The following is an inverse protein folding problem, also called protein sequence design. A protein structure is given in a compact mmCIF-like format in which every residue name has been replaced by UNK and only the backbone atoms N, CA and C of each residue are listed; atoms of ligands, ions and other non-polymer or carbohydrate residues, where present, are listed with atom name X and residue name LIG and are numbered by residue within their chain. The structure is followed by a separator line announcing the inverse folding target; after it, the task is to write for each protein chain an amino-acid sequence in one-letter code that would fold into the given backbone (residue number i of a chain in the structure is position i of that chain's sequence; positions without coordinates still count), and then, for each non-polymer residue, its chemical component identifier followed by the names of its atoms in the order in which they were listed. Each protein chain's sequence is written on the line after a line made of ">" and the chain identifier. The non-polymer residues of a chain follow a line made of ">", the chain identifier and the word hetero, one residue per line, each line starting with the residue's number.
data_IF_740445961803
#
_entry.id   IF_740445961803
#
_cell.length_a   1.000
_cell.length_b   1.000
_cell.length_c   1.000
_cell.angle_alpha   90.00
_cell.angle_beta   90.00
_cell.angle_gamma   90.00
#
_symmetry.space_group_name_H-M   'P 1'
#
loop_
_entity.id
_entity.type
_entity.pdbx_description
1 polymer ?
#
# COMPACT_ATOMS: atom_id res chain seq x y z
N UNK A 1 -3.60 3.64 5.61
CA UNK A 1 -4.70 2.67 5.38
C UNK A 1 -3.90 1.58 4.67
N UNK A 2 -3.37 1.54 3.58
CA UNK A 2 -2.67 0.57 2.48
C UNK A 2 -1.57 -0.45 3.74
N UNK A 3 -0.69 0.96 3.98
CA UNK A 3 0.76 0.32 5.23
C UNK A 3 0.30 -0.84 6.05
N UNK A 4 -0.89 -0.85 6.89
CA UNK A 4 -1.39 -1.81 7.95
C UNK A 4 -1.28 -3.39 7.17
N UNK A 5 -1.80 -3.57 5.91
CA UNK A 5 -1.50 -4.90 5.60
C UNK A 5 -0.37 -5.18 4.81
N UNK A 6 0.21 -4.77 5.07
CA UNK A 6 1.60 -5.24 4.53
C UNK A 6 2.71 -5.49 6.53
N UNK A 7 1.98 -5.12 7.47
CA UNK A 7 3.04 -4.90 8.93
C UNK A 7 2.86 -6.47 8.99
N UNK A 8 1.74 -7.36 8.96
CA UNK A 8 2.24 -8.92 9.44
C UNK A 8 2.40 -9.66 8.23
N UNK A 9 2.32 -9.17 7.05
CA UNK A 9 2.71 -9.97 5.88
C UNK A 9 4.07 -10.86 6.30
N UNK A 10 4.08 -11.81 6.52
CA UNK A 10 5.15 -12.50 6.51
C UNK A 10 5.44 -13.65 5.58
N UNK A 11 7.32 -13.91 5.00
CA UNK A 11 7.51 -15.16 4.42
C UNK A 11 8.74 -15.98 4.94
N UNK A 12 8.11 -17.17 4.90
CA UNK A 12 8.84 -17.91 5.61
C UNK A 12 8.61 -18.21 7.34
N UNK A 13 7.84 -17.17 7.83
CA UNK A 13 8.09 -16.74 9.13
C UNK A 13 8.14 -16.05 9.61
N UNK A 14 9.05 -14.93 8.71
CA UNK A 14 10.26 -13.85 8.64
C UNK A 14 9.36 -12.76 8.41
N UNK A 15 8.86 -11.92 9.11
CA UNK A 15 8.02 -10.49 8.49
C UNK A 15 9.01 -9.66 7.38
N UNK A 16 8.31 -9.19 7.15
CA UNK A 16 8.47 -8.23 5.41
C UNK A 16 9.94 -7.34 6.03
N UNK A 17 9.44 -6.61 7.05
CA UNK A 17 10.58 -5.62 7.62
C UNK A 17 11.79 -6.25 7.94
N UNK A 18 11.89 -7.47 8.45
CA UNK A 18 13.30 -7.90 9.38
C UNK A 18 13.99 -8.69 7.74
N UNK A 19 13.27 -9.12 6.80
CA UNK A 19 13.52 -9.31 5.86
C UNK A 19 14.13 -8.31 4.84
N UNK A 20 13.62 -7.26 5.01
CA UNK A 20 14.34 -5.79 4.14
C UNK A 20 15.32 -5.22 5.25
N UNK A 21 15.19 -5.08 6.33
CA UNK A 21 16.32 -4.45 7.09
C UNK A 21 18.06 -5.84 6.85
N UNK A 22 17.52 -6.98 7.21
CA UNK A 22 18.68 -7.82 6.89
C UNK A 22 19.01 -7.49 5.68
N UNK A 23 18.52 -7.26 4.65
CA UNK A 23 18.97 -7.21 3.25
C UNK A 23 20.30 -5.55 2.88
N UNK A 24 19.34 -4.93 3.31
CA UNK A 24 19.95 -3.30 3.58
C UNK A 24 21.13 -3.12 4.43
N UNK A 25 21.29 -3.88 5.43
CA UNK A 25 22.42 -4.36 6.15
C UNK A 25 23.39 -4.99 5.28
N UNK A 26 22.74 -6.16 4.76
CA UNK A 26 23.84 -7.29 4.03
C UNK A 26 24.24 -6.31 3.16
N UNK A 27 23.64 -5.27 1.96
CA UNK A 27 24.22 -4.70 1.05
C UNK A 27 25.09 -3.29 1.90
N UNK A 28 25.09 -2.63 2.48
CA UNK A 28 25.91 -1.95 3.35
C UNK A 28 27.02 -2.60 3.92
N UNK A 29 27.02 -4.14 4.31
CA UNK A 29 28.07 -4.80 4.48
C UNK A 29 28.98 -4.91 3.16
N UNK A 30 28.57 -5.82 2.46
CA UNK A 30 28.99 -5.73 0.54
C UNK A 30 29.81 -4.20 0.01
N UNK A 31 29.06 -3.30 0.25
CA UNK A 31 29.67 -2.14 -0.02
C UNK A 31 30.59 -1.77 0.62
N UNK A 32 31.04 -1.70 1.73
CA UNK A 32 32.13 -2.09 2.63
C UNK A 32 33.18 -2.37 2.11
N UNK A 33 32.71 -3.52 2.18
CA UNK A 33 33.73 -4.86 2.03
C UNK A 33 34.33 -4.23 0.02
N UNK A 34 33.54 -3.59 -0.40
CA UNK A 34 34.34 -3.75 -1.77
C UNK A 34 33.48 -4.63 -3.01
N UNK A 35 32.82 -5.64 -2.54
CA UNK A 35 32.41 -6.70 -3.17
C UNK A 35 31.49 -6.36 -3.94
N UNK A 36 31.75 -5.64 -4.89
CA UNK A 36 30.51 -4.92 -5.80
C UNK A 36 29.80 -6.01 -6.71
N UNK A 37 30.47 -7.49 -6.70
CA UNK A 37 29.69 -8.23 -7.82
C UNK A 37 28.62 -8.97 -7.39
N UNK A 38 28.91 -9.15 -5.74
CA UNK A 38 27.95 -9.76 -5.08
C UNK A 38 27.40 -8.64 -4.31
N UNK A 39 26.78 -7.55 -4.04
CA UNK A 39 26.79 -6.27 -3.89
C UNK A 39 25.25 -6.43 -5.14
N UNK A 40 25.77 -6.45 -6.59
CA UNK A 40 24.94 -6.35 -7.63
C UNK A 40 23.73 -7.55 -7.73
N UNK A 41 24.54 -8.65 -7.63
CA UNK A 41 23.59 -9.95 -7.56
C UNK A 41 22.75 -9.52 -6.47
N UNK A 42 22.66 -9.42 -5.23
CA UNK A 42 22.10 -9.40 -4.03
C UNK A 42 20.40 -8.01 -4.35
N UNK A 43 21.19 -7.51 -4.86
CA UNK A 43 20.16 -6.02 -4.98
C UNK A 43 19.68 -5.99 -6.26
N UNK A 44 20.01 -6.83 -6.94
CA UNK A 44 19.16 -7.75 -8.12
C UNK A 44 17.87 -8.44 -7.98
N UNK A 45 18.41 -9.25 -6.87
CA UNK A 45 17.34 -10.38 -6.17
C UNK A 45 16.53 -9.59 -5.39
N UNK A 46 16.58 -8.48 -4.54
CA UNK A 46 16.55 -8.08 -3.75
C UNK A 46 15.29 -6.93 -4.78
N UNK A 47 15.46 -6.44 -5.66
CA UNK A 47 15.03 -5.30 -6.98
C UNK A 47 13.84 -6.34 -7.80
N UNK A 48 14.04 -7.77 -7.60
CA UNK A 48 13.21 -8.91 -8.31
C UNK A 48 12.03 -9.14 -7.10
N UNK A 49 12.42 -8.89 -6.07
CA UNK A 49 11.54 -9.16 -4.56
C UNK A 49 10.49 -7.91 -4.42
N UNK A 50 10.81 -6.70 -5.01
CA UNK A 50 10.38 -5.53 -5.00
C UNK A 50 9.51 -5.03 -5.73
N UNK A 51 9.42 -5.98 -6.96
CA UNK A 51 8.84 -6.18 -8.15
C UNK A 51 7.49 -6.87 -8.05
N UNK A 52 7.86 -8.18 -7.50
CA UNK A 52 6.77 -9.23 -6.96
C UNK A 52 5.65 -7.78 -5.74
N UNK A 53 6.31 -7.54 -5.03
CA UNK A 53 5.23 -6.52 -4.37
C UNK A 53 5.10 -5.49 -4.78
N UNK A 54 5.49 -4.75 -5.29
CA UNK A 54 5.04 -3.74 -6.49
C UNK A 54 3.74 -4.39 -7.68
N UNK A 55 4.09 -5.40 -7.47
CA UNK A 55 2.75 -6.04 -8.46
C UNK A 55 1.77 -5.87 -7.93
N UNK A 56 1.90 -7.15 -6.32
CA UNK A 56 1.08 -7.29 -5.37
C UNK A 56 0.41 -5.84 -4.80
N UNK A 57 0.97 -4.96 -4.41
CA UNK A 57 0.38 -3.42 -4.14
C UNK A 57 -0.75 -3.04 -5.83
N UNK A 58 -0.47 -3.03 -6.99
CA UNK A 58 -0.91 -2.33 -7.63
C UNK A 58 -1.94 -3.24 -7.66
N UNK A 59 -2.65 -4.52 -7.16
CA UNK A 59 -3.75 -5.43 -7.17
C UNK A 59 -4.47 -4.99 -5.89
N UNK A 60 -3.68 -4.58 -4.78
CA UNK A 60 -4.48 -5.00 -3.58
C UNK A 60 -4.82 -3.11 -3.17
N UNK A 61 -3.87 -2.83 -2.51
CA UNK A 61 -3.73 -0.95 -1.71
C UNK A 61 -2.42 -0.45 -1.53
N UNK A 62 -2.19 0.76 -2.62
CA UNK A 62 -1.08 1.48 -2.84
C UNK A 62 -0.52 1.57 -1.31
N UNK A 63 1.00 1.15 -1.17
CA UNK A 63 1.68 1.67 0.39
C UNK A 63 2.66 2.75 0.15
N UNK A 64 2.41 4.02 0.81
CA UNK A 64 3.51 5.41 0.57
C UNK A 64 4.93 4.86 0.97
N UNK A 65 4.97 4.36 2.21
CA UNK A 65 5.80 3.49 2.77
C UNK A 65 7.05 2.38 2.22
N UNK A 66 6.39 1.23 1.38
CA UNK A 66 6.76 0.41 0.51
C UNK A 66 7.63 1.21 -0.76
N UNK A 67 6.74 2.18 -1.66
CA UNK A 67 7.35 3.07 -2.48
C UNK A 67 8.65 3.64 -1.56
N UNK A 68 9.11 4.08 -0.88
CA UNK A 68 10.10 4.97 -0.44
C UNK A 68 10.99 3.37 -0.57
N UNK A 69 10.96 2.59 0.10
CA UNK A 69 11.91 1.44 -0.09
C UNK A 69 12.02 0.94 -1.00
N UNK A 70 11.14 0.68 -2.28
CA UNK A 70 11.26 0.67 -3.64
C UNK A 70 12.33 1.41 -4.46
N UNK A 71 12.41 2.82 -3.82
CA UNK A 71 13.40 3.81 -4.16
C UNK A 71 14.75 3.27 -3.91
N UNK A 72 15.04 2.80 -2.40
CA UNK A 72 16.12 2.81 -1.75
C UNK A 72 16.79 1.27 -2.63
N UNK A 73 16.30 0.18 -2.77
CA UNK A 73 16.14 -1.03 -3.47
C UNK A 73 17.04 -0.27 -5.29
N UNK A 74 16.06 0.41 -5.46
CA UNK A 74 16.37 0.67 -7.14
C UNK A 74 17.96 1.60 -7.05
N UNK A 75 18.21 2.34 -6.36
CA UNK A 75 18.97 3.36 -6.17
C UNK A 75 20.75 2.13 -5.85
N UNK A 76 19.95 1.03 -4.66
CA UNK A 76 21.49 0.08 -4.01
C UNK A 76 21.94 -0.47 -5.72
N UNK A 77 20.86 -1.05 -6.16
CA UNK A 77 20.95 -1.49 -7.43
C UNK A 77 21.83 -0.97 -8.65
N UNK A 78 21.36 0.49 -8.71
CA UNK A 78 21.93 1.13 -9.46
C UNK A 78 23.74 1.65 -8.86
N UNK A 79 23.96 1.78 -7.86
CA UNK A 79 25.06 2.01 -7.17
C UNK A 79 25.87 0.70 -7.31
N UNK A 80 25.57 -0.12 -7.18
CA UNK A 80 26.63 -1.35 -7.52
C UNK A 80 26.67 -1.90 -8.84
N UNK A 81 25.75 -1.75 -9.62
CA UNK A 81 25.89 -1.52 -11.13
C UNK A 81 26.83 -0.64 -11.46
N UNK A 82 27.13 0.33 -11.27
CA UNK A 82 28.17 1.65 -11.11
C UNK A 82 29.45 1.80 -10.67
N UNK A 83 29.36 0.57 -9.91
CA UNK A 83 30.81 0.69 -8.86
C UNK A 83 31.67 -0.48 -9.72
N UNK A 84 30.97 -1.65 -10.41
CA UNK A 84 31.43 -2.45 -11.18
C UNK A 84 32.70 -2.15 -12.37
N UNK A 85 33.80 -2.62 -12.14
CA UNK A 85 34.83 -2.11 -13.14
C UNK A 85 34.80 -2.11 -14.70
N UNK A 86 34.97 -1.04 -15.56
CA UNK A 86 34.32 -1.31 -16.80
C UNK A 86 34.84 -2.55 -17.86
N UNK A 87 35.80 -2.99 -17.04
CA UNK A 87 36.41 -4.60 -17.66
C UNK A 87 35.63 -5.97 -17.29
N UNK A 88 35.11 -6.06 -15.99
CA UNK A 88 33.76 -6.68 -15.98
C UNK A 88 32.18 -6.57 -16.20
N UNK A 89 32.57 -5.60 -16.93
CA UNK A 89 30.97 -5.14 -17.96
C UNK A 89 31.15 -5.48 -19.20
N UNK A 90 31.47 -7.12 -19.41
CA UNK A 90 30.81 -7.70 -20.75
C UNK A 90 30.54 -6.93 -21.82
N UNK A 91 31.59 -6.75 -23.42
CA UNK A 91 31.04 -6.35 -24.30
C UNK A 91 29.51 -6.15 -24.80
N UNK A 92 28.65 -6.88 -24.05
CA UNK A 92 27.02 -7.24 -24.14
C UNK A 92 26.33 -6.57 -23.88
N UNK A 93 26.98 -5.99 -22.86
CA UNK A 93 26.04 -4.85 -21.52
C UNK A 93 25.46 -3.10 -22.14
N UNK A 94 26.37 -2.71 -23.35
CA UNK A 94 25.82 -1.80 -24.06
C UNK A 94 24.59 -1.15 -24.50
N UNK A 95 23.29 -2.47 -24.96
CA UNK A 95 22.35 -2.47 -25.31
C UNK A 95 21.31 -3.23 -24.42
N UNK A 96 21.79 -4.04 -23.41
CA UNK A 96 20.89 -4.34 -22.81
C UNK A 96 20.03 -3.29 -21.77
N UNK A 97 19.75 -2.41 -21.83
CA UNK A 97 18.63 -1.83 -21.01
C UNK A 97 18.48 -2.92 -20.07
N UNK A 98 18.61 -2.72 -18.54
CA UNK A 98 17.60 -3.81 -17.42
C UNK A 98 16.61 -3.64 -17.85
N UNK A 99 16.01 -4.94 -18.35
CA UNK A 99 14.67 -5.08 -18.87
C UNK A 99 13.81 -4.76 -17.20
N UNK A 100 14.60 -5.47 -16.04
CA UNK A 100 14.20 -5.49 -14.88
C UNK A 100 13.97 -3.81 -14.22
N UNK A 101 14.58 -3.00 -14.88
CA UNK A 101 14.60 -1.49 -14.12
C UNK A 101 13.28 -0.97 -14.96
N UNK A 102 12.87 -1.21 -16.39
CA UNK A 102 12.23 -0.85 -17.11
C UNK A 102 10.54 -1.16 -16.29
N UNK A 103 10.61 -2.61 -16.35
CA UNK A 103 9.40 -3.30 -15.48
C UNK A 103 9.53 -2.42 -13.79
N UNK A 104 10.29 -2.40 -13.37
CA UNK A 104 10.18 -1.75 -11.89
C UNK A 104 9.81 -0.16 -12.24
N UNK A 105 10.42 0.30 -13.44
CA UNK A 105 10.21 2.08 -13.29
C UNK A 105 8.21 1.87 -13.59
N UNK A 106 7.69 1.08 -14.74
CA UNK A 106 6.41 1.17 -15.24
C UNK A 106 5.87 0.78 -13.87
N UNK A 107 5.80 -0.52 -13.21
CA UNK A 107 5.09 -0.89 -11.88
C UNK A 107 5.16 0.47 -10.77
N UNK A 108 6.44 0.89 -10.10
CA UNK A 108 6.43 2.11 -9.71
C UNK A 108 5.10 3.25 -9.93
N UNK A 109 5.70 4.07 -11.16
CA UNK A 109 4.59 4.72 -11.38
C UNK A 109 3.08 4.43 -11.44
N UNK A 110 2.85 3.26 -11.86
CA UNK A 110 1.36 3.12 -11.66
C UNK A 110 1.02 2.81 -10.10
N UNK A 111 1.69 2.80 -9.42
CA UNK A 111 1.50 2.70 -7.95
C UNK A 111 2.01 3.98 -7.31
N UNK A 112 2.53 4.78 -7.95
CA UNK A 112 2.64 6.49 -7.45
C UNK A 112 1.23 6.99 -7.87
N UNK A 113 0.83 7.09 -9.27
CA UNK A 113 -0.66 7.33 -9.56
C UNK A 113 -1.62 6.73 -8.83
N UNK A 114 -1.53 5.60 -8.39
CA UNK A 114 -2.34 5.26 -7.39
C UNK A 114 -2.85 5.99 -6.16
N UNK A 115 -1.40 5.92 -5.47
CA UNK A 115 -1.90 7.00 -4.27
C UNK A 115 -1.80 8.34 -4.75
N UNK A 116 -1.56 8.78 -5.65
CA UNK A 116 -2.11 10.28 -6.41
C UNK A 116 -3.28 10.30 -6.01
N UNK A 117 -4.26 9.36 -6.95
CA UNK A 117 -5.38 9.59 -7.10
C UNK A 117 -6.44 9.15 -5.65
N UNK A 118 -5.26 8.58 -4.61
CA UNK A 118 -6.23 8.20 -3.94
C UNK A 118 -5.98 9.11 -2.86
N UNK A 119 -5.18 10.02 -2.63
CA UNK A 119 -5.39 10.86 -1.93
C UNK A 119 -5.70 12.65 -2.61
N UNK A 120 -6.38 12.30 -3.86
CA UNK A 120 -6.84 13.31 -4.52
C UNK A 120 -8.25 13.23 -4.61
N UNK A 121 -9.04 12.03 -4.79
CA UNK A 121 -10.21 11.56 -4.14
C UNK A 121 -10.91 11.60 -3.43
N UNK A 122 -11.35 12.48 -2.26
CA UNK A 122 -11.77 12.01 -1.21
C UNK A 122 -13.58 12.07 -1.40
N UNK A 123 -13.68 10.77 -1.61
CA UNK A 123 -15.43 10.07 -2.24
C UNK A 123 -16.04 10.52 -0.48
N UNK A 124 -17.22 11.08 -0.94
CA UNK A 124 -18.79 10.81 0.49
C UNK A 124 -19.01 9.92 0.37
N UNK A 125 -19.40 8.71 0.98
CA UNK A 125 -19.92 7.61 1.28
C UNK A 125 -21.33 7.82 1.07
N UNK A 126 -22.37 9.21 1.19
CA UNK A 126 -23.58 9.40 0.99
C UNK A 126 -23.06 10.77 1.19
N UNK A 127 -24.17 11.29 0.09
CA UNK A 127 -24.74 12.90 -0.10
C UNK A 127 -23.92 13.43 -1.20
N UNK A 128 -24.08 14.65 -1.45
CA UNK A 128 -23.79 14.90 -2.86
C UNK A 128 -22.22 15.80 -3.00
N UNK A 129 -21.17 15.21 -2.34
CA UNK A 129 -19.87 15.54 -2.55
C UNK A 129 -19.50 17.03 -2.01
N UNK A 130 -19.45 17.82 -3.04
CA UNK A 130 -19.17 19.15 -3.42
C UNK A 130 -20.11 20.31 -3.02
N UNK A 131 -21.14 20.28 -3.47
CA UNK A 131 -22.74 20.86 -3.31
C UNK A 131 -23.27 20.86 -1.81
N UNK A 132 -22.34 19.80 -1.07
CA UNK A 132 -23.08 19.40 0.04
C UNK A 132 -22.94 20.82 0.64
N UNK A 133 -23.80 21.34 1.98
CA UNK A 133 -23.04 22.62 2.74
C UNK A 133 -22.47 22.16 4.15
N UNK A 134 -22.68 20.87 4.61
CA UNK A 134 -22.18 20.32 5.55
C UNK A 134 -21.31 18.73 5.15
N UNK A 135 -20.30 18.60 5.46
CA UNK A 135 -18.88 17.78 5.76
C UNK A 135 -18.71 17.12 6.34
N UNK A 136 -19.41 16.04 6.85
CA UNK A 136 -18.75 15.52 8.08
C UNK A 136 -17.74 13.94 8.25
N UNK A 137 -16.80 14.39 8.62
CA UNK A 137 -15.78 13.14 8.61
C UNK A 137 -15.85 12.15 10.37
N UNK A 138 -16.00 10.81 9.57
CA UNK A 138 -16.40 9.98 11.07
C UNK A 138 -15.73 8.98 10.91
N UNK A 139 -15.04 8.37 12.08
CA UNK A 139 -14.66 7.16 12.49
C UNK A 139 -15.74 5.95 12.31
N UNK A 140 -16.36 4.86 11.58
CA UNK A 140 -16.92 3.78 12.07
C UNK A 140 -17.08 3.28 13.57
N UNK A 141 -15.59 3.32 14.06
CA UNK A 141 -15.72 3.09 15.57
C UNK A 141 -16.18 4.01 16.57
N UNK A 142 -16.42 5.03 16.15
CA UNK A 142 -16.71 6.24 16.70
C UNK A 142 -17.66 6.40 18.10
N UNK A 143 -17.97 6.29 18.44
CA UNK A 143 -19.58 6.05 19.37
C UNK A 143 -20.37 7.24 19.17
N UNK A 144 -19.53 8.43 19.40
CA UNK A 144 -20.07 9.87 19.32
C UNK A 144 -20.63 10.38 18.24
N UNK A 145 -19.66 9.85 16.82
CA UNK A 145 -20.06 9.59 15.53
C UNK A 145 -21.21 8.78 15.17
N UNK A 146 -22.00 7.93 15.92
CA UNK A 146 -23.03 7.07 15.48
C UNK A 146 -24.33 8.04 15.76
N UNK A 147 -23.93 8.92 16.80
CA UNK A 147 -24.94 9.79 16.81
C UNK A 147 -25.59 10.82 16.54
N UNK A 148 -24.23 11.66 15.85
CA UNK A 148 -23.84 12.75 15.13
C UNK A 148 -24.80 11.90 13.32
N UNK A 149 -24.54 10.56 13.15
CA UNK A 149 -24.80 10.25 11.77
C UNK A 149 -26.52 10.15 12.06
N UNK A 150 -27.07 9.34 13.60
CA UNK A 150 -28.37 9.37 13.20
C UNK A 150 -28.98 10.64 13.43
N UNK A 151 -28.05 11.69 13.88
CA UNK A 151 -29.33 13.06 13.72
C UNK A 151 -29.03 13.64 12.14
N UNK A 152 -28.06 13.54 11.43
CA UNK A 152 -27.60 14.20 10.55
C UNK A 152 -28.10 13.40 9.18
N UNK A 153 -28.16 12.29 9.23
CA UNK A 153 -28.81 11.00 8.17
C UNK A 153 -29.61 11.48 7.92
N UNK A 154 -30.80 12.29 7.93
CA UNK A 154 -32.22 12.42 7.04
C UNK A 154 -31.86 13.71 6.87
N UNK A 155 -31.02 14.67 6.69
CA UNK A 155 -30.86 16.31 6.04
C UNK A 155 -29.94 15.72 4.92
N UNK A 156 -30.76 16.20 3.83
CA UNK A 156 -29.93 16.70 2.28
C UNK A 156 -29.00 17.06 1.67
N UNK A 157 -28.38 17.88 2.60
CA UNK A 157 -27.27 19.04 2.27
C UNK A 157 -25.57 18.46 3.44
N UNK A 158 -25.99 17.38 3.60
CA UNK A 158 -24.56 16.36 4.47
C UNK A 158 -24.52 15.31 3.71
N UNK A 159 -23.01 15.79 3.67
CA UNK A 159 -22.30 15.00 3.20
C UNK A 159 -21.40 14.04 3.76
N UNK A 160 -21.13 12.61 3.75
CA UNK A 160 -20.23 11.95 4.88
C UNK A 160 -19.44 11.16 4.33
N UNK A 161 -17.78 11.38 5.20
CA UNK A 161 -16.86 11.34 4.65
C UNK A 161 -16.48 10.35 5.66
N UNK A 162 -16.04 8.48 5.50
CA UNK A 162 -15.63 7.61 6.51
C UNK A 162 -14.20 8.03 6.71
N UNK A 163 -13.46 7.86 7.94
CA UNK A 163 -12.25 7.88 7.89
C UNK A 163 -11.67 6.63 8.50
N UNK A 164 -10.66 6.24 8.16
CA UNK A 164 -10.22 4.88 8.94
C UNK A 164 -9.24 4.96 9.73
N UNK A 165 -9.63 4.80 10.98
CA UNK A 165 -8.42 5.20 11.78
C UNK A 165 -8.00 3.62 11.88
N UNK A 166 -8.00 2.26 12.08
CA UNK A 166 -7.53 1.28 12.07
C UNK A 166 -8.01 0.39 10.97
N UNK A 167 -7.58 -0.64 11.35
CA UNK A 167 -7.68 -1.85 9.90
C UNK A 167 -9.24 -2.54 9.84
N UNK A 168 -9.63 -2.83 10.98
CA UNK A 168 -11.01 -2.96 11.62
C UNK A 168 -11.50 -1.71 10.69
N UNK A 169 -11.75 -0.62 10.98
CA UNK A 169 -12.62 0.40 10.03
C UNK A 169 -12.69 0.58 8.62
N UNK A 170 -11.48 -0.46 8.11
CA UNK A 170 -11.59 -0.78 6.98
C UNK A 170 -12.06 -1.37 6.24
N UNK A 171 -12.92 -2.39 6.77
CA UNK A 171 -13.65 -3.39 6.55
C UNK A 171 -15.01 -3.00 7.09
N UNK A 172 -15.10 -2.73 7.79
CA UNK A 172 -16.65 -1.66 8.46
C UNK A 172 -17.10 -0.94 7.26
N UNK A 173 -16.29 0.50 6.52
CA UNK A 173 -16.39 0.99 5.57
C UNK A 173 -16.92 0.34 4.51
N UNK A 174 -15.84 -0.62 4.19
CA UNK A 174 -16.57 -1.70 3.10
C UNK A 174 -17.40 -2.52 3.07
N UNK A 175 -17.71 -2.69 3.90
CA UNK A 175 -19.02 -3.41 4.46
C UNK A 175 -20.09 -2.14 4.66
N UNK A 176 -19.95 -0.92 4.94
CA UNK A 176 -21.47 -0.61 4.66
C UNK A 176 -21.17 0.16 3.70
N UNK A 177 -20.82 0.17 2.85
CA UNK A 177 -20.82 0.42 0.92
C UNK A 177 -21.23 -0.59 0.51
N UNK A 178 -21.27 -1.79 0.67
CA UNK A 178 -21.94 -3.15 0.41
C UNK A 178 -23.95 -2.73 0.18
N UNK A 179 -24.09 -2.51 2.12
CA UNK A 179 -25.55 -2.37 2.55
C UNK A 179 -25.97 -0.76 1.83
N UNK A 180 -25.16 0.01 1.44
CA UNK A 180 -25.55 1.29 1.07
C UNK A 180 -25.78 1.50 -0.28
N UNK A 181 -25.22 0.09 -1.34
CA UNK A 181 -25.54 0.25 -2.95
C UNK A 181 -26.24 -0.83 -2.83
N UNK A 182 -26.90 -1.86 -1.66
CA UNK A 182 -28.32 -2.66 -1.07
C UNK A 182 -29.22 -1.75 -0.90
N UNK A 183 -29.44 -0.37 -0.91
CA UNK A 183 -30.34 0.53 -0.31
C UNK A 183 -30.72 0.89 0.97
N UNK A 184 -29.82 0.46 1.88
CA UNK A 184 -30.00 0.57 3.29
C UNK A 184 -29.54 2.12 3.51
N UNK A 185 -30.31 2.38 4.88
CA UNK A 185 -29.94 3.65 4.69
C UNK A 185 -28.40 3.50 5.90
N UNK A 186 -28.10 5.09 5.54
CA UNK A 186 -26.48 5.21 6.20
C UNK A 186 -25.95 4.58 8.13
N UNK A 187 -27.59 4.82 8.66
CA UNK A 187 -27.50 4.61 9.97
C UNK A 187 -27.55 3.06 10.18
N UNK A 188 -28.63 2.56 9.58
CA UNK A 188 -28.45 0.72 9.80
C UNK A 188 -27.05 0.05 9.20
N UNK A 189 -26.64 0.41 7.87
CA UNK A 189 -25.14 0.07 7.52
C UNK A 189 -24.42 0.27 8.19
N UNK A 190 -24.06 1.39 8.77
CA UNK A 190 -23.20 1.69 10.17
C UNK A 190 -23.25 0.72 11.58
N UNK A 191 -24.90 0.46 12.01
CA UNK A 191 -25.15 -0.60 13.28
C UNK A 191 -24.37 -1.63 12.28
N UNK A 192 -25.09 -2.53 11.27
CA UNK A 192 -24.50 -3.56 11.18
C UNK A 192 -23.11 -3.94 10.45
N UNK A 193 -22.25 -2.89 9.92
CA UNK A 193 -21.21 -2.94 10.18
C UNK A 193 -20.44 -3.09 11.76
N UNK A 194 -20.98 -3.10 12.28
CA UNK A 194 -19.91 -3.36 13.30
C UNK A 194 -20.13 -4.48 13.94
N UNK A 195 -20.11 -5.46 13.43
CA UNK A 195 -20.32 -7.13 13.57
C UNK A 195 -19.60 -7.52 12.32
N UNK A 196 -19.20 -7.08 11.93
CA UNK A 196 -17.76 -7.68 10.82
C UNK A 196 -17.03 -8.30 11.16
N UNK A 197 -17.00 -9.79 11.08
CA UNK A 197 -15.57 -11.06 11.54
C UNK A 197 -14.51 -9.82 10.52
N UNK A 198 -13.51 -9.33 11.26
CA UNK A 198 -12.55 -8.98 10.77
C UNK A 198 -11.02 -10.12 10.32
N UNK A 199 -10.56 -10.62 8.78
CA UNK A 199 -10.02 -11.80 8.93
C UNK A 199 -8.60 -10.99 9.49
N UNK A 200 -8.12 -12.22 10.08
CA UNK A 200 -7.02 -12.56 10.97
C UNK A 200 -6.16 -12.62 10.14
N UNK A 201 -5.03 -11.55 9.78
CA UNK A 201 -4.08 -11.41 8.51
C UNK A 201 -4.23 -12.41 6.94
N UNK A 202 -3.39 -12.00 6.31
CA UNK A 202 -3.18 -13.04 5.20
C UNK A 202 -3.44 -14.76 5.03
N UNK A 203 -2.85 -15.18 5.98
CA UNK A 203 -2.95 -16.18 6.55
C UNK A 203 -4.34 -16.92 6.96
N UNK A 204 -5.35 -16.47 7.14
CA UNK A 204 -6.48 -16.64 7.29
C UNK A 204 -7.65 -16.89 6.00
N UNK A 205 -6.62 -16.10 4.38
CA UNK A 205 -6.61 -17.06 3.34
C UNK A 205 -6.51 -18.51 2.91
N UNK A 206 -6.19 -19.22 3.76
CA UNK A 206 -5.71 -20.65 3.12
C UNK A 206 -7.17 -21.28 3.75
N UNK A 207 -7.39 -21.96 2.71
CA UNK A 207 -8.61 -23.02 2.75
C UNK A 207 -9.08 -24.00 3.70
#
# INVERSE_FOLDING_TARGET
>A
AGCSLYQDFTVGGVSLWWLGTGTFALLALLALLGAAAAGRLLAGLALLGDICLLLLMALTAPCVSCLVVAVFFALSYLGFRQAEPAQARGRDSHGRRSVLLWIWVLLFTVNVGAVARSQTEVWPIMGAGDEATVRMFFSPSCPSCREGINILSGHVDVAFYPLAENDNDVYKVAQMRRLLDAGMNLAEALAQSQNVAVPRGLASLSP
#
